data_IF_305138989753
#
_entry.id   IF_305138989753
#
_cell.length_a   1.000
_cell.length_b   1.000
_cell.length_c   1.000
_cell.angle_alpha   90.00
_cell.angle_beta   90.00
_cell.angle_gamma   90.00
#
_symmetry.space_group_name_H-M   'P 1'
#
loop_
_entity.id
_entity.type
_entity.pdbx_description
1 polymer ?
#
# COMPACT_ATOMS: atom_id res chain seq x y z
N UNK A 1 -11.76 21.54 -5.10
CA UNK A 1 -10.36 20.92 -4.32
C UNK A 1 -9.73 19.39 -4.95
N UNK A 2 -8.86 19.85 -5.08
CA UNK A 2 -8.13 18.44 -5.89
C UNK A 2 -7.60 17.62 -4.82
N UNK A 3 -8.25 16.21 -4.59
CA UNK A 3 -7.63 15.01 -3.48
C UNK A 3 -6.50 14.52 -4.11
N UNK A 4 -5.21 14.62 -3.32
CA UNK A 4 -3.75 14.61 -4.10
C UNK A 4 -4.28 12.67 -4.21
N UNK A 5 -3.66 12.08 -4.91
CA UNK A 5 -4.05 10.55 -5.82
C UNK A 5 -2.34 10.21 -4.95
N UNK A 6 -2.11 9.26 -3.53
CA UNK A 6 -1.10 8.66 -3.29
C UNK A 6 -1.11 7.42 -4.00
N UNK A 7 -0.90 7.30 -5.20
CA UNK A 7 -0.21 6.38 -5.92
C UNK A 7 0.78 5.56 -5.16
N UNK A 8 0.81 5.05 -4.43
CA UNK A 8 1.99 4.02 -3.64
C UNK A 8 1.86 2.92 -4.29
N UNK A 9 2.75 2.97 -5.65
CA UNK A 9 3.81 2.29 -6.17
C UNK A 9 4.90 1.88 -5.26
N UNK A 10 5.08 0.66 -4.92
CA UNK A 10 5.49 -0.27 -3.89
C UNK A 10 7.06 -0.01 -4.87
N UNK A 11 8.05 0.81 -4.02
CA UNK A 11 8.86 1.37 -4.65
C UNK A 11 10.18 0.08 -4.18
N UNK A 12 10.23 -0.77 -4.72
CA UNK A 12 10.96 -1.81 -3.94
C UNK A 12 12.51 -1.98 -4.25
N UNK A 13 12.67 -1.03 -5.84
CA UNK A 13 13.75 -0.43 -5.86
C UNK A 13 14.11 0.93 -6.40
N UNK A 14 14.82 1.61 -5.23
CA UNK A 14 15.71 2.56 -6.21
C UNK A 14 16.11 2.18 -7.33
N UNK A 15 15.77 1.99 -8.58
CA UNK A 15 16.82 2.21 -9.16
C UNK A 15 17.70 3.51 -9.28
N UNK A 16 18.62 3.69 -8.15
CA UNK A 16 19.78 4.85 -8.37
C UNK A 16 20.34 5.58 -10.06
N UNK A 17 19.73 6.01 -10.83
CA UNK A 17 20.45 6.59 -12.07
C UNK A 17 21.64 6.25 -12.18
N UNK A 18 21.55 4.88 -13.29
CA UNK A 18 23.36 4.36 -12.98
C UNK A 18 23.54 5.09 -14.29
N UNK A 19 24.16 6.23 -14.10
CA UNK A 19 24.74 7.60 -15.68
C UNK A 19 26.15 7.13 -15.90
N UNK A 20 27.09 6.03 -14.71
CA UNK A 20 28.18 5.62 -15.20
C UNK A 20 28.45 4.27 -14.56
N UNK A 21 28.46 2.99 -14.84
CA UNK A 21 28.82 1.71 -14.21
C UNK A 21 30.25 1.83 -14.63
N UNK A 22 31.52 1.75 -13.78
CA UNK A 22 32.73 1.12 -14.05
C UNK A 22 33.00 -0.44 -13.76
N UNK A 23 32.76 -1.52 -14.57
CA UNK A 23 32.80 -2.68 -14.01
C UNK A 23 33.77 -3.09 -13.50
N UNK A 24 33.96 -3.50 -12.40
CA UNK A 24 34.85 -4.42 -11.56
C UNK A 24 34.84 -5.89 -11.25
N UNK A 25 36.15 -6.45 -11.17
CA UNK A 25 36.30 -7.64 -10.80
C UNK A 25 35.92 -8.14 -9.39
N UNK A 26 35.64 -6.95 -8.80
CA UNK A 26 35.71 -7.32 -7.42
C UNK A 26 34.20 -7.96 -6.81
N UNK A 27 33.68 -8.91 -6.38
CA UNK A 27 32.48 -9.66 -6.33
C UNK A 27 31.20 -8.16 -5.65
N UNK A 28 30.69 -9.15 -6.13
CA UNK A 28 28.96 -8.07 -5.82
C UNK A 28 28.86 -8.24 -4.37
N UNK A 29 28.27 -6.48 -3.91
CA UNK A 29 28.26 -6.98 -2.28
C UNK A 29 26.61 -6.27 -2.30
N UNK A 30 25.90 -6.91 -1.62
CA UNK A 30 24.12 -6.73 -1.20
C UNK A 30 24.84 -5.46 -0.14
N UNK A 31 23.65 -4.08 -0.85
CA UNK A 31 23.62 -3.46 0.23
C UNK A 31 22.06 -3.07 0.85
N UNK A 32 22.28 -2.92 1.83
CA UNK A 32 20.61 -2.62 2.51
C UNK A 32 20.11 -1.14 2.98
N UNK A 33 18.91 -0.77 1.46
CA UNK A 33 19.29 0.87 1.04
C UNK A 33 18.49 1.48 2.95
N UNK A 34 17.88 0.44 3.56
CA UNK A 34 16.98 1.09 4.35
C UNK A 34 17.56 1.77 5.75
N UNK A 35 18.90 1.16 5.91
CA UNK A 35 20.31 1.52 6.81
C UNK A 35 20.77 2.32 6.19
N UNK A 36 21.70 3.45 7.08
CA UNK A 36 22.89 4.13 6.68
C UNK A 36 24.04 3.33 6.57
N UNK A 37 24.07 2.40 7.41
CA UNK A 37 25.14 1.51 7.61
C UNK A 37 25.15 0.53 6.41
N UNK A 38 24.04 0.36 5.41
CA UNK A 38 24.05 -1.13 4.40
C UNK A 38 24.23 -1.94 5.16
N UNK A 39 23.75 -2.47 6.47
CA UNK A 39 23.72 -3.89 7.21
C UNK A 39 22.41 -4.20 7.37
N UNK A 40 22.02 -5.45 6.79
CA UNK A 40 20.42 -5.79 6.79
C UNK A 40 20.40 -6.40 8.13
N UNK A 41 19.25 -6.23 8.78
CA UNK A 41 18.39 -7.16 10.34
C UNK A 41 17.33 -7.06 9.73
N UNK A 42 16.86 -8.30 10.37
CA UNK A 42 15.19 -8.33 10.61
C UNK A 42 14.37 -7.62 10.86
N UNK A 43 14.68 -6.43 11.49
CA UNK A 43 14.38 -5.45 12.69
C UNK A 43 14.30 -4.29 11.08
N UNK A 44 14.81 -4.34 10.40
CA UNK A 44 15.29 -2.84 9.59
C UNK A 44 14.42 -3.85 8.64
N UNK A 45 14.59 -4.90 8.08
CA UNK A 45 13.18 -5.37 7.42
C UNK A 45 11.78 -5.07 7.61
N UNK A 46 11.48 -6.06 8.73
CA UNK A 46 10.46 -5.86 9.42
C UNK A 46 9.92 -3.88 9.03
N UNK A 47 10.71 -3.02 9.56
CA UNK A 47 10.37 -1.98 9.63
C UNK A 47 9.91 -1.34 8.29
N UNK A 48 11.09 -1.52 7.64
CA UNK A 48 11.07 -1.32 5.80
C UNK A 48 9.33 -1.56 5.36
N UNK A 49 9.28 -2.41 5.80
CA UNK A 49 8.00 -3.34 4.74
C UNK A 49 6.47 -2.55 5.69
N UNK A 50 6.57 -2.07 6.69
CA UNK A 50 5.55 -1.02 7.54
C UNK A 50 6.06 0.31 7.03
N UNK A 51 7.09 1.13 6.13
CA UNK A 51 7.15 2.15 6.03
C UNK A 51 6.02 2.88 4.94
N UNK A 52 4.92 4.02 5.31
CA UNK A 52 3.88 4.60 4.64
C UNK A 52 2.99 3.91 4.66
N UNK A 53 3.14 3.29 6.16
CA UNK A 53 1.62 2.40 6.05
C UNK A 53 0.54 3.23 6.83
N UNK A 54 -0.16 3.85 6.55
CA UNK A 54 -0.88 4.98 7.34
C UNK A 54 -1.69 4.40 7.94
N UNK A 55 -1.93 4.19 9.31
CA UNK A 55 -3.12 3.35 10.28
C UNK A 55 -4.34 3.68 10.08
N UNK A 56 -5.13 3.05 9.73
CA UNK A 56 -6.23 3.85 9.89
C UNK A 56 -7.06 4.25 10.91
N UNK A 57 -7.17 5.65 11.09
CA UNK A 57 -7.51 6.15 12.24
C UNK A 57 -8.85 5.83 13.17
N UNK A 58 -9.62 4.65 12.29
CA UNK A 58 -11.26 4.94 12.47
C UNK A 58 -11.16 3.37 12.94
N UNK A 59 -10.14 2.55 13.24
CA UNK A 59 -10.15 0.85 13.83
C UNK A 59 -10.67 1.05 15.36
N UNK A 60 -10.53 2.35 15.92
CA UNK A 60 -10.90 2.11 17.49
C UNK A 60 -12.71 2.28 17.45
N UNK A 61 -12.90 2.84 16.48
CA UNK A 61 -14.38 3.71 16.51
C UNK A 61 -15.09 2.07 15.61
N UNK A 62 -14.44 1.51 14.89
CA UNK A 62 -15.06 0.44 14.49
C UNK A 62 -15.15 -0.89 15.36
N UNK A 63 -13.88 -0.54 16.28
CA UNK A 63 -13.98 -2.09 17.57
C UNK A 63 -15.05 -1.55 18.61
N UNK A 64 -14.53 -0.66 18.88
CA UNK A 64 -16.04 -0.33 19.87
C UNK A 64 -17.12 0.29 19.68
N UNK A 65 -17.60 0.02 18.31
CA UNK A 65 -18.74 0.30 18.36
C UNK A 65 -19.59 -0.69 18.86
N UNK A 66 -21.09 -0.65 18.84
CA UNK A 66 -22.28 -2.31 19.55
C UNK A 66 -22.55 -2.74 18.35
N UNK A 67 -22.27 -2.67 17.15
CA UNK A 67 -21.95 -3.61 15.55
C UNK A 67 -22.19 -4.84 16.06
N UNK A 68 -23.01 -5.69 15.20
CA UNK A 68 -22.74 -7.41 15.19
C UNK A 68 -21.19 -7.12 14.40
N UNK A 69 -20.57 -8.22 14.91
CA UNK A 69 -19.18 -8.73 14.10
C UNK A 69 -19.23 -8.85 12.80
N UNK A 70 -19.85 -9.02 12.19
CA UNK A 70 -20.28 -9.25 10.42
C UNK A 70 -20.34 -8.16 10.12
N UNK A 71 -20.62 -6.84 10.21
CA UNK A 71 -21.07 -5.44 10.19
C UNK A 71 -19.90 -4.85 10.68
N UNK A 72 -18.68 -4.83 11.46
CA UNK A 72 -17.41 -4.56 12.17
C UNK A 72 -16.36 -4.91 10.98
N UNK A 73 -16.76 -6.24 10.82
CA UNK A 73 -15.40 -7.09 10.08
C UNK A 73 -15.65 -6.76 8.16
N UNK A 74 -16.87 -6.06 7.83
CA UNK A 74 -17.04 -5.58 6.65
C UNK A 74 -16.36 -4.36 6.90
N UNK A 75 -16.82 -3.14 7.58
CA UNK A 75 -16.57 -2.06 7.84
C UNK A 75 -14.69 -2.09 7.81
N UNK A 76 -14.41 -2.95 8.56
CA UNK A 76 -12.78 -3.07 8.59
C UNK A 76 -12.45 -2.84 7.19
N UNK A 77 -12.84 -3.91 6.78
CA UNK A 77 -12.04 -4.27 5.20
C UNK A 77 -12.21 -3.03 4.52
N UNK A 78 -13.63 -2.44 4.20
CA UNK A 78 -14.12 -1.11 3.69
C UNK A 78 -13.16 -0.02 3.93
N UNK A 79 -12.58 0.20 5.14
CA UNK A 79 -11.91 1.34 5.57
C UNK A 79 -10.36 1.01 5.30
N UNK A 80 -10.39 -0.48 4.90
CA UNK A 80 -8.61 -0.52 3.83
C UNK A 80 -8.98 -0.48 2.52
N UNK A 81 -9.74 -0.21 1.93
CA UNK A 81 -10.07 -0.26 0.83
C UNK A 81 -10.29 -1.77 -0.03
N UNK A 82 -10.40 -2.39 0.91
CA UNK A 82 -9.96 -3.85 0.23
C UNK A 82 -11.43 -4.66 -0.09
N UNK A 83 -12.58 -4.49 0.27
CA UNK A 83 -14.11 -4.69 -0.36
C UNK A 83 -13.63 -4.70 -1.85
N UNK A 84 -14.67 -5.53 -2.73
CA UNK A 84 -14.37 -5.77 -4.59
C UNK A 84 -15.51 -4.69 -4.10
N UNK A 85 -15.21 -3.67 -4.28
CA UNK A 85 -16.15 -2.69 -5.03
C UNK A 85 -15.94 -1.78 -6.48
N UNK A 86 -17.02 -1.44 -7.15
CA UNK A 86 -16.68 -1.17 -9.09
C UNK A 86 -15.41 -0.45 -8.93
N UNK A 87 -15.08 0.94 -7.96
CA UNK A 87 -13.73 1.84 -8.51
C UNK A 87 -12.66 1.08 -8.11
N UNK A 88 -12.40 0.04 -7.25
CA UNK A 88 -10.99 -0.79 -6.59
C UNK A 88 -11.02 -2.06 -8.17
N UNK A 89 -11.88 -2.39 -8.27
CA UNK A 89 -12.31 -3.00 -9.92
C UNK A 89 -12.08 -2.33 -10.84
N UNK A 90 -12.41 -1.03 -11.17
CA UNK A 90 -11.35 0.28 -12.27
C UNK A 90 -10.21 0.17 -12.39
N UNK A 91 -9.89 0.40 -11.14
CA UNK A 91 -8.52 0.58 -10.71
C UNK A 91 -7.39 -0.44 -10.97
N UNK A 92 -8.09 -1.79 -11.22
CA UNK A 92 -7.54 -3.05 -11.72
C UNK A 92 -7.59 -3.31 -12.97
N UNK A 93 -8.31 -2.86 -13.61
CA UNK A 93 -8.45 -3.23 -15.45
C UNK A 93 -9.62 -4.57 -15.19
N UNK A 94 -10.51 -4.60 -14.31
CA UNK A 94 -11.12 -5.76 -13.86
C UNK A 94 -12.98 -5.19 -14.52
N UNK A 95 -13.10 -6.32 -14.65
CA UNK A 95 -15.19 -6.12 -15.22
C UNK A 95 -15.71 -5.89 -14.58
N UNK A 96 -16.00 -4.49 -14.43
CA UNK A 96 -16.96 -3.88 -13.19
C UNK A 96 -18.58 -3.43 -13.94
N UNK A 97 -19.27 -2.97 -13.38
CA UNK A 97 -20.53 -2.29 -13.88
C UNK A 97 -20.19 -0.97 -14.11
N UNK A 98 -20.78 -0.05 -14.83
CA UNK A 98 -20.07 1.48 -15.31
C UNK A 98 -20.80 2.26 -14.14
N UNK A 99 -21.81 2.01 -13.19
CA UNK A 99 -21.99 3.00 -12.30
C UNK A 99 -21.96 1.60 -10.75
N UNK A 100 -21.76 2.83 -10.14
CA UNK A 100 -22.48 1.91 -8.62
C UNK A 100 -23.24 1.33 -8.32
N UNK A 101 -23.58 0.53 -8.19
CA UNK A 101 -24.88 -0.14 -7.45
C UNK A 101 -25.70 0.75 -6.54
N UNK A 102 -24.97 0.99 -5.27
CA UNK A 102 -25.11 1.33 -4.06
C UNK A 102 -25.55 3.11 -4.06
N UNK A 103 -24.79 3.76 -5.24
CA UNK A 103 -25.29 5.54 -5.08
C UNK A 103 -25.07 5.82 -6.57
N UNK A 104 -24.92 5.20 -7.60
CA UNK A 104 -25.70 4.87 -9.32
C UNK A 104 -24.95 6.30 -9.82
N UNK A 105 -23.02 6.33 -9.40
CA UNK A 105 -22.29 7.74 -9.24
C UNK A 105 -21.28 6.42 -10.18
N UNK A 106 -20.56 7.29 -11.34
CA UNK A 106 -19.35 6.40 -11.75
C UNK A 106 -18.02 6.53 -11.04
N UNK A 107 -17.04 5.36 -11.33
CA UNK A 107 -16.00 5.34 -10.63
C UNK A 107 -14.88 6.16 -10.28
#
# INVERSE_FOLDING_TARGET
MPLSRASTRGRYSRIVGVTHVELSNEPDKLLWSWTANGVYTAQSCYRATFQGVTGCHSWKLIWRSWAPPRVKFFHWLACQDRCWTAERLARRGLQHHPRCLLCDQEP
#
